data_IF_419917493019
#
_entry.id   IF_419917493019
#
_cell.length_a   1.000
_cell.length_b   1.000
_cell.length_c   1.000
_cell.angle_alpha   90.00
_cell.angle_beta   90.00
_cell.angle_gamma   90.00
#
_symmetry.space_group_name_H-M   'P 1'
#
loop_
_entity.id
_entity.type
_entity.pdbx_description
1 polymer ?
#
# COMPACT_ATOMS: atom_id res chain seq x y z
N UNK A 1 32.55 18.56 -7.44
CA UNK A 1 31.76 17.54 -6.43
C UNK A 1 30.42 16.93 -6.97
N UNK A 2 30.33 15.77 -7.65
CA UNK A 2 28.87 15.31 -8.29
C UNK A 2 27.81 15.71 -6.94
N UNK A 3 27.02 16.42 -6.97
CA UNK A 3 25.96 16.80 -6.08
C UNK A 3 25.05 15.51 -6.21
N UNK A 4 25.03 14.28 -4.88
CA UNK A 4 24.38 13.65 -4.52
C UNK A 4 23.14 13.54 -4.70
N UNK A 5 22.06 13.23 -5.55
CA UNK A 5 20.92 13.74 -6.28
C UNK A 5 19.91 14.21 -4.24
N UNK A 6 19.04 13.98 -4.15
CA UNK A 6 17.96 14.66 -2.94
C UNK A 6 17.86 13.10 -2.55
N UNK A 7 17.23 13.12 -1.23
CA UNK A 7 16.93 11.88 -1.13
C UNK A 7 15.51 11.35 -1.62
N UNK A 8 14.44 12.15 -2.45
CA UNK A 8 13.52 12.18 -3.28
C UNK A 8 14.01 11.78 -4.67
N UNK A 9 15.24 12.21 -5.08
CA UNK A 9 15.34 11.98 -6.12
C UNK A 9 16.04 9.94 -6.34
N UNK A 10 16.03 10.00 -4.90
CA UNK A 10 16.81 8.54 -4.93
C UNK A 10 15.62 7.31 -4.48
N UNK A 11 14.73 7.83 -4.09
CA UNK A 11 13.18 6.70 -3.89
C UNK A 11 12.83 6.98 -5.36
N UNK A 12 12.97 8.29 -5.91
CA UNK A 12 12.45 8.22 -7.17
C UNK A 12 13.00 6.93 -8.51
N UNK A 13 14.02 7.04 -8.31
CA UNK A 13 15.21 6.15 -8.95
C UNK A 13 15.17 5.11 -9.22
N UNK A 14 15.06 4.52 -7.58
CA UNK A 14 14.45 3.18 -7.02
C UNK A 14 13.27 2.99 -7.80
N UNK A 15 12.39 2.81 -7.52
CA UNK A 15 10.98 2.62 -7.58
C UNK A 15 10.86 3.00 -9.65
N UNK A 16 11.10 3.76 -10.01
CA UNK A 16 11.13 3.51 -11.21
C UNK A 16 12.52 2.68 -12.08
N UNK A 17 13.53 2.39 -11.44
CA UNK A 17 14.34 1.73 -11.99
C UNK A 17 14.33 -0.01 -11.69
N UNK A 18 13.86 -0.18 -10.71
CA UNK A 18 12.84 -1.77 -10.59
C UNK A 18 12.57 -1.86 -11.40
N UNK A 19 12.96 -3.58 -11.67
CA UNK A 19 12.19 -4.04 -12.71
C UNK A 19 11.79 -5.64 -11.94
N UNK A 20 11.06 -6.28 -12.82
CA UNK A 20 10.88 -7.70 -11.92
C UNK A 20 11.61 -9.36 -12.20
N UNK A 21 12.57 -8.79 -13.50
CA UNK A 21 13.61 -9.87 -13.36
C UNK A 21 14.64 -9.42 -12.16
N UNK A 22 14.69 -8.38 -11.73
CA UNK A 22 16.39 -7.80 -10.50
C UNK A 22 15.67 -8.20 -9.19
N UNK A 23 14.45 -8.92 -9.25
CA UNK A 23 13.74 -9.27 -7.84
C UNK A 23 14.20 -10.85 -7.81
N UNK A 24 14.87 -10.98 -6.40
CA UNK A 24 15.20 -12.51 -6.32
C UNK A 24 13.58 -13.30 -5.99
N UNK A 25 13.56 -14.24 -7.18
CA UNK A 25 13.02 -15.32 -6.72
C UNK A 25 12.03 -15.68 -5.80
N UNK A 26 12.92 -15.76 -4.60
CA UNK A 26 12.06 -16.36 -3.18
C UNK A 26 11.52 -14.85 -2.82
N UNK A 27 11.81 -14.21 -3.23
CA UNK A 27 11.08 -12.21 -2.70
C UNK A 27 9.89 -12.48 -3.54
N UNK A 28 9.91 -12.57 -4.98
CA UNK A 28 8.56 -13.04 -5.61
C UNK A 28 7.90 -14.48 -5.08
N UNK A 29 8.34 -15.27 -4.61
CA UNK A 29 7.39 -16.18 -3.69
C UNK A 29 7.26 -15.45 -2.19
N UNK A 30 7.65 -15.13 -1.56
CA UNK A 30 7.09 -14.60 -0.67
C UNK A 30 6.18 -13.78 -0.50
N UNK A 31 5.81 -12.52 -1.14
CA UNK A 31 5.62 -11.46 -1.69
C UNK A 31 4.18 -12.06 -2.54
N UNK A 32 4.05 -13.13 -3.12
CA UNK A 32 2.67 -14.02 -3.10
C UNK A 32 2.37 -14.32 -2.38
N UNK A 33 2.78 -14.78 -1.15
CA UNK A 33 1.99 -15.01 0.15
C UNK A 33 1.49 -14.05 0.96
N UNK A 34 2.07 -12.92 1.03
CA UNK A 34 1.59 -12.03 1.96
C UNK A 34 0.50 -11.50 0.69
N UNK A 35 0.50 -11.39 -0.73
CA UNK A 35 -0.57 -10.90 -1.02
C UNK A 35 -1.91 -11.47 -0.60
N UNK A 36 -1.32 -12.71 -0.40
CA UNK A 36 -2.88 -14.05 -0.02
C UNK A 36 -3.19 -13.69 1.18
N UNK A 37 -2.37 -13.59 1.97
CA UNK A 37 -3.02 -13.30 3.74
C UNK A 37 -3.39 -11.91 3.60
N UNK A 38 -3.30 -10.39 3.03
CA UNK A 38 -3.48 -9.17 3.02
C UNK A 38 -5.01 -9.22 2.33
N UNK A 39 -5.27 -10.23 0.92
CA UNK A 39 -6.46 -10.65 0.72
C UNK A 39 -7.43 -10.99 2.03
N UNK A 40 -6.79 -12.29 2.50
CA UNK A 40 -7.83 -12.47 3.80
C UNK A 40 -8.01 -11.92 4.65
N UNK A 41 -6.78 -11.26 5.07
CA UNK A 41 -7.79 -10.44 5.69
C UNK A 41 -8.64 -9.05 5.54
N UNK A 42 -8.56 -8.84 4.20
CA UNK A 42 -9.43 -7.87 3.58
C UNK A 42 -10.89 -8.03 3.90
N UNK A 43 -10.50 -9.71 3.60
CA UNK A 43 -12.37 -10.11 2.96
C UNK A 43 -12.52 -10.46 4.64
N UNK A 44 -12.14 -10.55 5.19
CA UNK A 44 -12.51 -10.97 6.77
C UNK A 44 -13.14 -9.54 7.53
N UNK A 45 -12.69 -8.34 6.93
CA UNK A 45 -12.85 -7.18 7.60
C UNK A 45 -14.01 -6.60 7.53
N UNK A 46 -14.84 -7.06 6.06
CA UNK A 46 -15.88 -6.67 5.45
C UNK A 46 -16.91 -6.10 6.48
N UNK A 47 -17.15 -6.97 6.94
CA UNK A 47 -19.01 -7.00 8.19
C UNK A 47 -18.31 -5.89 9.00
N UNK A 48 -17.16 -5.13 9.27
CA UNK A 48 -16.81 -4.21 10.43
C UNK A 48 -18.05 -2.88 10.32
N UNK A 49 -18.16 -2.16 11.42
CA UNK A 49 -18.97 -1.22 10.95
C UNK A 49 -18.34 -0.35 10.94
N UNK A 50 -17.08 -0.15 10.51
CA UNK A 50 -16.15 1.15 10.32
C UNK A 50 -16.21 0.99 8.42
N UNK A 51 -16.20 -0.40 8.31
CA UNK A 51 -15.89 -0.42 6.58
C UNK A 51 -17.77 0.13 6.17
N UNK A 52 -18.67 -0.58 6.98
CA UNK A 52 -19.68 0.04 6.19
C UNK A 52 -19.63 1.73 6.00
N UNK A 53 -19.18 2.33 7.38
CA UNK A 53 -19.39 3.61 7.59
C UNK A 53 -18.31 4.48 6.05
N UNK A 54 -17.62 3.70 5.90
CA UNK A 54 -16.28 4.56 5.22
C UNK A 54 -17.42 4.39 3.65
N UNK A 55 -17.55 2.83 3.49
CA UNK A 55 -18.28 2.73 2.20
C UNK A 55 -19.60 3.81 1.86
N UNK A 56 -20.57 3.97 3.02
CA UNK A 56 -21.66 4.80 2.81
C UNK A 56 -20.72 6.55 2.41
N UNK A 57 -19.71 6.73 3.19
CA UNK A 57 -19.04 7.89 2.85
C UNK A 57 -18.71 8.11 1.99
N UNK A 58 -18.22 7.04 1.29
CA UNK A 58 -17.55 7.50 -0.36
C UNK A 58 -18.50 7.12 -1.48
N UNK A 59 -19.92 6.30 -0.82
CA UNK A 59 -20.97 6.66 -1.59
C UNK A 59 -21.49 8.38 -1.70
N UNK A 60 -21.55 8.95 -0.78
CA UNK A 60 -22.24 9.82 -0.48
C UNK A 60 -21.41 10.89 -1.40
N UNK A 61 -19.86 11.03 -0.81
CA UNK A 61 -19.11 11.94 -1.72
C UNK A 61 -19.25 11.69 -3.61
N UNK A 62 -19.42 10.66 -4.26
CA UNK A 62 -19.54 10.51 -5.25
C UNK A 62 -18.22 10.65 -5.61
N UNK A 63 -18.54 10.51 -7.51
CA UNK A 63 -17.02 10.96 -8.08
C UNK A 63 -17.22 9.98 -9.82
N UNK A 64 -16.64 10.07 -10.37
CA UNK A 64 -16.48 9.30 -11.58
C UNK A 64 -15.59 7.79 -11.38
N UNK A 65 -16.76 6.52 -11.21
CA UNK A 65 -16.02 4.84 -11.17
C UNK A 65 -14.38 5.13 -11.76
N UNK A 66 -13.44 4.29 -11.20
CA UNK A 66 -12.29 4.25 -12.07
C UNK A 66 -11.35 2.91 -11.43
N UNK A 67 -11.88 2.17 -10.31
CA UNK A 67 -11.57 1.07 -9.50
C UNK A 67 -12.76 0.61 -8.80
N UNK A 68 -12.59 -0.43 -8.29
CA UNK A 68 -12.98 -1.68 -7.37
C UNK A 68 -13.03 -1.36 -6.21
N UNK A 69 -14.34 -1.36 -5.59
CA UNK A 69 -14.28 -1.84 -3.99
C UNK A 69 -14.41 -3.44 -3.89
N UNK A 70 -12.94 -3.73 -3.19
CA UNK A 70 -13.02 -5.04 -2.81
C UNK A 70 -14.00 -5.69 -1.97
N UNK A 71 -14.43 -6.88 -2.40
CA UNK A 71 -15.36 -7.54 -1.66
C UNK A 71 -17.02 -6.89 -1.95
N UNK A 72 -17.49 -5.97 -2.94
CA UNK A 72 -18.30 -5.38 -3.43
C UNK A 72 -18.39 -5.89 -5.09
N UNK A 73 -19.51 -4.97 -5.76
CA UNK A 73 -19.63 -5.02 -6.77
C UNK A 73 -19.61 -3.45 -7.73
N UNK A 74 -19.24 -2.67 -6.92
CA UNK A 74 -19.14 -1.20 -6.95
C UNK A 74 -17.71 -0.70 -6.88
N UNK A 75 -17.61 0.36 -7.75
CA UNK A 75 -16.34 1.27 -8.02
C UNK A 75 -16.38 2.72 -7.73
N UNK A 76 -15.93 3.22 -7.09
CA UNK A 76 -15.01 4.56 -7.06
C UNK A 76 -13.92 5.37 -7.64
N UNK A 77 -14.38 7.10 -7.26
CA UNK A 77 -13.01 7.10 -7.90
C UNK A 77 -11.88 6.84 -7.10
N UNK A 78 -10.54 7.02 -7.99
CA UNK A 78 -9.35 6.22 -7.79
C UNK A 78 -8.93 6.55 -5.93
N UNK A 79 -8.98 7.58 -5.78
CA UNK A 79 -8.44 7.98 -4.16
C UNK A 79 -9.99 7.07 -2.94
N UNK A 80 -10.78 7.36 -3.57
CA UNK A 80 -12.11 6.64 -2.88
C UNK A 80 -11.60 4.87 -2.64
N UNK A 81 -11.38 4.10 -4.00
CA UNK A 81 -11.19 2.86 -4.08
C UNK A 81 -9.81 2.21 -3.34
N UNK A 82 -8.74 3.74 -3.45
CA UNK A 82 -7.50 3.15 -2.78
C UNK A 82 -7.93 3.28 -1.13
N UNK A 83 -8.57 4.51 -0.43
CA UNK A 83 -8.75 4.63 0.74
C UNK A 83 -9.60 3.09 1.32
N UNK A 84 -10.90 2.51 0.88
CA UNK A 84 -12.08 1.95 1.07
C UNK A 84 -10.96 0.70 1.03
N UNK A 85 -10.00 0.25 -0.02
CA UNK A 85 -9.25 -1.12 0.16
C UNK A 85 -8.45 -0.99 1.44
N UNK A 86 -7.82 -0.17 1.19
CA UNK A 86 -6.55 0.09 2.61
C UNK A 86 -7.02 0.01 3.83
N UNK A 87 -8.29 0.19 4.07
CA UNK A 87 -9.06 0.52 5.34
C UNK A 87 -9.56 -1.10 5.22
N UNK A 88 -10.04 -1.82 4.38
CA UNK A 88 -10.09 -3.59 4.28
C UNK A 88 -8.75 -3.90 5.23
N UNK A 89 -7.74 -3.82 4.30
CA UNK A 89 -6.97 -4.14 4.60
C UNK A 89 -6.28 -4.23 6.10
N UNK A 90 -6.10 -2.80 6.61
CA UNK A 90 -5.84 -2.38 8.21
C UNK A 90 -6.71 -2.28 9.34
N UNK A 91 -8.34 -2.27 9.02
CA UNK A 91 -9.20 -1.99 9.88
C UNK A 91 -9.12 -2.90 11.24
N UNK A 92 -9.00 -4.65 10.74
CA UNK A 92 -8.53 -4.99 11.66
C UNK A 92 -7.63 -5.13 12.52
N UNK A 93 -6.38 -4.18 12.26
CA UNK A 93 -5.48 -4.24 12.61
C UNK A 93 -4.92 -5.88 13.04
N UNK A 94 -4.76 -6.73 11.59
CA UNK A 94 -4.27 -7.64 11.72
C UNK A 94 -3.65 -7.96 10.67
N UNK A 95 -3.06 -7.20 9.71
CA UNK A 95 -2.38 -6.81 8.29
C UNK A 95 -0.63 -7.46 9.20
N UNK A 96 -0.65 -7.43 7.83
CA UNK A 96 1.62 -7.65 8.31
C UNK A 96 2.19 -6.89 8.58
N UNK A 97 3.32 -6.99 9.59
CA UNK A 97 3.70 -6.12 10.75
C UNK A 97 5.11 -6.34 9.88
N UNK A 98 5.83 -5.36 9.69
CA UNK A 98 7.43 -5.02 9.64
C UNK A 98 8.38 -4.51 11.11
N UNK A 99 8.31 -5.72 12.24
CA UNK A 99 8.45 -5.25 13.73
C UNK A 99 9.42 -4.14 13.65
N UNK A 100 10.80 -4.10 13.23
CA UNK A 100 11.63 -3.28 13.35
C UNK A 100 11.32 -1.99 12.88
N UNK A 101 10.45 -1.84 11.91
CA UNK A 101 10.13 -0.81 11.32
C UNK A 101 9.08 -0.29 12.32
N UNK A 102 8.20 -0.72 12.68
CA UNK A 102 7.38 -0.55 13.53
C UNK A 102 5.92 -0.27 12.31
N UNK A 103 5.74 -0.28 11.65
CA UNK A 103 5.11 0.16 10.25
C UNK A 103 4.03 -1.56 9.81
N UNK A 104 2.59 -0.95 9.21
CA UNK A 104 2.02 -2.20 8.16
C UNK A 104 1.61 -1.60 7.37
N UNK A 105 3.10 -2.95 6.70
CA UNK A 105 3.43 -2.11 4.82
C UNK A 105 2.32 -2.52 3.84
N UNK A 106 1.19 -3.02 3.71
CA UNK A 106 0.41 -3.79 2.74
C UNK A 106 -0.90 -2.74 2.79
N UNK A 107 -1.25 -2.63 4.02
CA UNK A 107 -2.78 -1.47 3.71
C UNK A 107 -2.21 -0.64 2.76
N UNK A 108 -1.47 0.40 2.89
CA UNK A 108 -0.80 1.69 1.76
C UNK A 108 -0.61 0.65 0.37
N UNK A 109 0.65 0.29 0.61
CA UNK A 109 1.06 -0.43 -0.77
C UNK A 109 0.24 -1.33 -1.15
N UNK A 110 0.08 -2.38 -1.34
CA UNK A 110 -1.00 -3.31 -1.78
C UNK A 110 -2.41 -2.83 -2.36
N UNK A 111 -3.10 -1.85 -1.62
CA UNK A 111 -4.38 -1.44 -1.73
C UNK A 111 -3.57 -0.09 -2.87
N UNK A 112 -2.76 0.47 -3.06
CA UNK A 112 -2.61 1.20 -3.97
C UNK A 112 -2.01 0.57 -5.29
N UNK A 113 -1.12 -0.35 -5.22
CA UNK A 113 -0.58 -1.02 -6.76
C UNK A 113 -1.96 -1.58 -6.96
N UNK A 114 -2.96 -1.96 -6.38
CA UNK A 114 -3.61 -3.07 -7.30
C UNK A 114 -5.23 -2.41 -7.75
N UNK A 115 -5.15 -1.29 -7.09
CA UNK A 115 -5.90 -0.27 -7.29
C UNK A 115 -5.94 0.34 -9.04
N UNK A 116 -4.36 1.40 -8.21
CA UNK A 116 -3.93 1.83 -9.53
C UNK A 116 -3.84 1.04 -10.52
N UNK A 117 -3.41 -0.71 -10.61
CA UNK A 117 -2.86 -1.25 -11.75
C UNK A 117 -4.18 -1.92 -12.40
N UNK A 118 -5.69 -1.98 -11.69
CA UNK A 118 -6.86 -2.07 -12.51
C UNK A 118 -6.79 -0.88 -12.97
N UNK A 119 -6.56 0.32 -12.85
CA UNK A 119 -6.99 1.63 -13.60
C UNK A 119 -6.73 1.46 -14.83
N UNK A 120 -5.12 1.15 -14.74
CA UNK A 120 -4.18 1.38 -15.61
C UNK A 120 -3.67 0.05 -16.59
N UNK A 121 -4.37 -0.90 -16.46
CA UNK A 121 -4.80 -2.07 -16.83
C UNK A 121 -3.07 -3.10 -16.64
N UNK A 122 -2.58 -2.85 -15.42
CA UNK A 122 -1.01 -3.72 -15.26
C UNK A 122 -1.73 -4.71 -15.09
N UNK A 123 0.03 -5.60 -15.77
CA UNK A 123 -0.04 -7.08 -15.48
C UNK A 123 0.57 -7.12 -14.15
N UNK A 124 0.14 -8.16 -13.58
CA UNK A 124 0.47 -9.00 -12.29
C UNK A 124 1.96 -9.33 -12.17
N UNK A 125 3.05 -8.65 -13.20
CA UNK A 125 4.38 -8.85 -13.08
C UNK A 125 4.66 -7.10 -12.93
N UNK A 126 3.88 -5.80 -13.07
CA UNK A 126 4.02 -4.68 -12.80
C UNK A 126 3.63 -4.63 -11.62
N UNK A 127 2.21 -4.75 -11.11
CA UNK A 127 1.86 -4.64 -10.02
C UNK A 127 2.52 -5.55 -8.87
N UNK A 128 3.07 -6.47 -9.20
CA UNK A 128 3.90 -7.18 -8.09
C UNK A 128 5.52 -6.44 -7.83
N UNK A 129 6.24 -5.73 -8.99
CA UNK A 129 7.12 -5.30 -8.94
C UNK A 129 6.93 -3.50 -8.21
N UNK A 130 5.74 -2.72 -8.22
CA UNK A 130 5.59 -1.94 -7.37
C UNK A 130 4.86 -1.92 -6.26
N UNK A 131 4.63 -3.32 -5.70
CA UNK A 131 4.15 -3.85 -4.14
C UNK A 131 5.35 -3.87 -3.46
N UNK A 132 6.70 -4.35 -4.00
CA UNK A 132 7.91 -4.74 -3.98
C UNK A 132 8.77 -4.06 -3.40
N UNK A 133 8.63 -2.16 -4.71
CA UNK A 133 9.33 -1.41 -4.38
C UNK A 133 8.41 -0.70 -3.43
N UNK A 134 7.15 -0.67 -2.98
CA UNK A 134 6.31 0.07 -2.16
C UNK A 134 6.42 -0.41 -0.33
N UNK A 135 7.33 -2.00 -0.29
CA UNK A 135 7.45 -2.55 0.71
C UNK A 135 8.98 -2.14 1.50
N UNK A 136 9.47 -2.06 0.12
CA UNK A 136 11.25 -1.31 0.71
C UNK A 136 11.15 -0.48 1.01
N UNK A 137 10.23 0.95 0.59
CA UNK A 137 10.22 2.54 0.75
C UNK A 137 9.96 2.41 2.28
N UNK A 138 8.86 1.68 2.33
CA UNK A 138 8.12 2.00 3.68
C UNK A 138 8.90 1.27 4.95
N UNK A 139 9.26 0.10 4.57
CA UNK A 139 9.99 -0.04 5.52
C UNK A 139 11.29 0.17 5.88
N UNK A 140 12.31 0.95 5.35
CA UNK A 140 13.11 1.80 4.85
C UNK A 140 12.78 3.00 6.10
N UNK A 141 11.64 3.82 5.77
CA UNK A 141 11.32 5.12 6.34
C UNK A 141 10.96 4.34 7.62
N UNK A 142 10.27 3.43 8.08
CA UNK A 142 9.83 3.18 9.30
C UNK A 142 11.41 2.79 10.14
N UNK A 143 12.14 2.47 9.16
CA UNK A 143 13.63 2.21 10.33
C UNK A 143 14.40 2.97 10.36
N UNK A 144 14.44 4.23 9.53
CA UNK A 144 14.94 5.40 10.14
C UNK A 144 14.45 6.23 11.13
N UNK A 145 13.45 6.10 11.15
CA UNK A 145 12.53 6.69 12.40
C UNK A 145 12.72 5.97 13.78
N UNK A 146 13.59 4.58 13.91
CA UNK A 146 13.43 4.02 15.19
C UNK A 146 13.09 3.72 16.28
N UNK A 147 11.55 3.64 15.68
CA UNK A 147 10.43 4.10 16.50
C UNK A 147 9.94 5.24 17.34
N UNK A 148 10.62 6.20 16.76
CA UNK A 148 10.46 7.91 17.62
C UNK A 148 8.86 8.63 17.11
N UNK A 149 8.02 8.04 15.73
CA UNK A 149 7.08 8.03 15.76
C UNK A 149 6.06 7.92 17.06
N UNK A 150 6.35 6.83 17.84
CA UNK A 150 5.22 6.30 18.78
C UNK A 150 5.55 7.11 19.91
N UNK A 151 6.97 7.77 20.12
CA UNK A 151 7.37 8.11 21.55
C UNK A 151 6.91 9.63 21.26
N UNK A 152 6.66 10.29 19.97
CA UNK A 152 5.36 11.82 19.96
C UNK A 152 4.51 11.78 19.86
N UNK A 153 3.48 10.18 19.60
CA UNK A 153 1.95 9.88 19.62
C UNK A 153 1.67 10.18 18.35
N UNK A 154 2.78 9.69 17.34
CA UNK A 154 2.03 9.70 15.80
C UNK A 154 2.46 8.00 15.49
N UNK A 155 1.44 7.67 14.56
CA UNK A 155 1.06 6.17 14.12
C UNK A 155 2.32 6.30 13.15
N UNK A 156 3.51 5.28 13.42
CA UNK A 156 4.15 5.03 12.36
C UNK A 156 3.98 4.73 10.83
N UNK A 157 3.21 4.00 10.70
CA UNK A 157 2.52 3.46 9.35
C UNK A 157 1.90 4.54 8.66
N UNK A 158 0.78 5.61 9.50
CA UNK A 158 0.61 6.83 9.10
C UNK A 158 0.92 7.89 8.31
N UNK A 159 2.37 7.64 8.87
CA UNK A 159 3.38 9.08 8.64
C UNK A 159 4.37 8.58 6.97
N UNK A 160 4.34 7.09 7.07
CA UNK A 160 5.55 6.89 6.24
C UNK A 160 4.67 6.21 5.26
N UNK A 161 3.64 5.77 4.62
CA UNK A 161 2.78 4.99 4.34
C UNK A 161 2.67 6.39 2.77
N UNK A 162 1.97 7.77 2.79
CA UNK A 162 1.89 8.54 1.80
C UNK A 162 3.42 8.44 0.66
N UNK A 163 4.63 7.91 1.57
CA UNK A 163 5.88 8.32 0.20
C UNK A 163 5.47 6.92 -0.24
N UNK A 164 5.19 5.77 0.23
CA UNK A 164 5.20 4.31 -0.15
C UNK A 164 4.23 4.26 -1.28
N UNK A 165 3.12 4.66 -1.37
CA UNK A 165 2.15 5.16 -2.24
C UNK A 165 2.43 5.84 -3.19
N UNK A 166 2.77 7.25 -3.03
CA UNK A 166 3.39 7.97 -4.43
C UNK A 166 4.30 7.38 -5.37
N UNK A 167 5.16 6.15 -4.76
CA UNK A 167 6.01 5.10 -5.66
C UNK A 167 5.33 4.18 -6.17
N UNK A 168 4.31 4.13 -5.71
CA UNK A 168 3.75 2.51 -6.23
C UNK A 168 2.53 3.01 -7.48
N UNK A 169 2.25 4.03 -6.88
CA UNK A 169 1.14 5.03 -8.12
C UNK A 169 1.68 5.27 -9.06
#
# INVERSE_FOLDING_TARGET
EKKTGSFSEKIAAFSLGLRYEDIPASVISYGKLLLKDTFGVAMASQKQDHIHAIGKTIEEMGGTPQATLWGTQEQANLANAVLYNAALIHGADYDDTHVGAIVHPSASVVSTAITVGEMVHADGRQILTAIVAGWEIIVRLGLAAKGRFHDVGFHGTGIVAPFAAACVA
#
